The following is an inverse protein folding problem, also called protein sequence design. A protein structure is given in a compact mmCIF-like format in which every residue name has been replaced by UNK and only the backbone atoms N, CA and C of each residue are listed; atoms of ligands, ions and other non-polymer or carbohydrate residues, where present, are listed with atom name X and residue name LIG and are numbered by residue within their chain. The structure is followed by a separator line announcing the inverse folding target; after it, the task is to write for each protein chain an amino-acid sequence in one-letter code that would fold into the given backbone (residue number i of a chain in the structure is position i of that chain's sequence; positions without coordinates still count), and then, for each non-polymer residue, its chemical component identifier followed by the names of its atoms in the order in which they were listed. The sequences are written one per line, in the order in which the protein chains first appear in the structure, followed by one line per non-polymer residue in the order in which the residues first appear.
data_IF_566312192894
#
_entry.id   IF_566312192894
#
_cell.length_a   1.000
_cell.length_b   1.000
_cell.length_c   1.000
_cell.angle_alpha   90.00
_cell.angle_beta   90.00
_cell.angle_gamma   90.00
#
_symmetry.space_group_name_H-M   'P 1'
#
loop_
_entity.id
_entity.type
_entity.pdbx_description
1 polymer ?
#
# COMPACT_ATOMS: atom_id res chain seq x y z
N UNK A 1 17.81 21.57 -3.86
CA UNK A 1 16.47 21.10 -4.24
C UNK A 1 16.42 19.21 -2.85
N UNK A 2 15.72 19.74 -1.91
CA UNK A 2 15.06 18.65 -0.66
C UNK A 2 14.32 17.65 -1.27
N UNK A 3 14.97 16.78 -1.77
CA UNK A 3 13.21 15.38 -2.37
C UNK A 3 12.63 15.56 -0.83
N UNK A 4 11.56 15.99 -0.97
CA UNK A 4 10.54 15.18 0.45
C UNK A 4 10.69 13.92 0.36
N UNK A 5 10.99 13.39 1.03
CA UNK A 5 11.22 11.77 1.39
C UNK A 5 10.08 11.76 2.28
N UNK A 6 9.07 10.61 2.03
CA UNK A 6 8.42 9.80 2.77
C UNK A 6 8.48 8.63 2.93
N UNK A 7 7.74 7.45 4.20
CA UNK A 7 7.57 6.44 3.85
C UNK A 7 6.41 6.36 3.98
N UNK A 8 6.02 4.94 2.61
CA UNK A 8 4.86 4.55 2.28
C UNK A 8 4.71 3.00 2.35
N UNK A 9 3.87 2.80 3.39
CA UNK A 9 3.41 1.34 2.90
C UNK A 9 2.88 0.66 1.99
N UNK A 10 3.41 0.04 1.28
CA UNK A 10 3.26 -1.07 0.28
C UNK A 10 2.19 -1.99 0.47
N UNK A 11 1.21 -2.78 0.22
CA UNK A 11 0.81 -3.81 0.32
C UNK A 11 0.48 -4.53 -0.85
N UNK A 12 0.99 -5.79 -0.71
CA UNK A 12 1.33 -6.16 -1.89
C UNK A 12 0.72 -7.69 -1.84
N UNK A 13 0.46 -8.78 -2.85
CA UNK A 13 0.00 -9.92 -2.58
C UNK A 13 0.80 -10.79 -1.68
N UNK A 14 2.57 -10.70 -2.04
CA UNK A 14 3.36 -11.24 -0.97
C UNK A 14 3.44 -10.83 0.71
N UNK A 15 3.13 -9.71 0.60
CA UNK A 15 3.04 -8.84 2.05
C UNK A 15 3.08 -7.31 2.06
N UNK A 16 3.55 -7.11 3.03
CA UNK A 16 3.33 -5.51 3.51
C UNK A 16 4.65 -5.08 3.88
N UNK A 17 5.31 -4.50 3.10
CA UNK A 17 6.51 -3.42 3.06
C UNK A 17 6.47 -2.31 2.91
N UNK A 18 7.35 -1.52 3.90
CA UNK A 18 7.48 -0.31 4.34
C UNK A 18 8.73 0.35 2.96
N UNK A 19 8.65 1.65 2.48
CA UNK A 19 9.35 1.69 1.45
C UNK A 19 9.51 3.39 1.57
N UNK A 20 11.18 4.12 1.71
CA UNK A 20 11.23 5.25 1.42
C UNK A 20 10.67 5.55 -0.02
N UNK A 21 9.78 6.81 -0.31
CA UNK A 21 9.28 7.15 -1.61
C UNK A 21 9.94 8.64 -2.09
N UNK A 22 10.74 9.09 -2.72
CA UNK A 22 11.11 10.46 -2.72
C UNK A 22 10.06 11.08 -4.13
N UNK A 23 9.59 11.90 -4.17
CA UNK A 23 8.72 12.70 -4.60
C UNK A 23 9.06 13.30 -5.58
N UNK A 24 8.89 13.22 -7.02
CA UNK A 24 9.53 14.50 -8.15
C UNK A 24 9.10 15.63 -7.84
N UNK A 25 9.84 16.75 -7.53
CA UNK A 25 10.19 18.15 -7.51
C UNK A 25 9.85 19.09 -8.62
N UNK A 26 10.03 18.16 -9.80
CA UNK A 26 10.73 19.17 -10.84
C UNK A 26 9.44 20.53 -11.24
N UNK A 27 10.11 21.21 -11.70
CA UNK A 27 9.03 22.44 -12.57
C UNK A 27 8.16 21.58 -13.56
N UNK A 28 6.82 21.54 -13.15
CA UNK A 28 5.88 21.30 -13.92
C UNK A 28 5.61 19.75 -13.57
N UNK A 29 6.49 19.16 -12.96
CA UNK A 29 5.70 17.87 -12.54
C UNK A 29 4.63 18.25 -12.04
N UNK A 30 3.30 17.07 -11.99
CA UNK A 30 2.23 17.13 -11.43
C UNK A 30 2.30 16.89 -10.10
N UNK A 31 1.42 17.61 -9.18
CA UNK A 31 2.00 18.08 -7.43
C UNK A 31 0.99 16.95 -6.92
N UNK A 32 0.08 16.14 -7.67
CA UNK A 32 -1.16 15.36 -7.38
C UNK A 32 -0.05 13.72 -6.96
N UNK A 33 0.32 13.75 -5.89
CA UNK A 33 0.39 12.38 -5.43
C UNK A 33 0.08 11.30 -5.72
N UNK A 34 -1.07 10.96 -5.83
CA UNK A 34 -2.28 9.88 -6.17
C UNK A 34 -2.00 9.87 -7.43
N UNK A 35 -1.57 10.82 -8.44
CA UNK A 35 -1.33 10.25 -9.91
C UNK A 35 -0.29 9.86 -10.03
N UNK A 36 0.68 10.27 -9.56
CA UNK A 36 2.07 9.64 -9.47
C UNK A 36 2.42 8.44 -9.14
N UNK A 37 1.25 7.75 -8.36
CA UNK A 37 1.51 6.51 -7.19
C UNK A 37 0.50 5.48 -8.38
N UNK A 38 -0.75 5.99 -8.89
CA UNK A 38 -1.08 5.22 -10.29
C UNK A 38 -0.36 5.09 -11.09
N UNK A 39 0.26 6.44 -11.91
CA UNK A 39 1.04 6.04 -13.23
C UNK A 39 2.11 4.66 -12.44
N UNK A 40 2.53 4.34 -11.15
CA UNK A 40 3.39 3.35 -10.54
C UNK A 40 2.83 2.45 -10.33
N UNK A 41 1.12 2.03 -10.72
CA UNK A 41 0.82 1.06 -10.56
C UNK A 41 0.40 0.47 -9.06
N UNK A 42 0.31 1.65 -8.58
CA UNK A 42 0.24 1.86 -7.23
C UNK A 42 -1.44 2.29 -6.28
N UNK A 43 -2.28 1.80 -6.30
CA UNK A 43 -3.83 2.65 -5.89
C UNK A 43 -3.79 3.02 -4.60
N UNK A 44 -3.57 4.93 -4.12
CA UNK A 44 -3.62 5.00 -2.49
C UNK A 44 -4.47 4.93 -2.12
N UNK A 45 -4.08 4.57 -0.64
CA UNK A 45 -5.21 4.68 0.64
C UNK A 45 -6.09 6.06 0.48
N UNK A 46 -5.33 7.07 0.05
CA UNK A 46 -5.88 8.43 0.87
C UNK A 46 -5.02 9.43 -0.39
N UNK A 47 -5.94 9.93 -1.16
CA UNK A 47 -6.01 11.00 -2.17
C UNK A 47 -5.31 12.70 -2.09
N UNK A 48 -5.13 12.92 -0.42
CA UNK A 48 -4.92 13.58 0.31
C UNK A 48 -3.26 13.65 0.15
N UNK A 49 -3.00 12.52 1.24
CA UNK A 49 -1.46 12.15 1.45
C UNK A 49 -1.43 10.33 1.33
N UNK A 50 -1.15 9.84 0.86
CA UNK A 50 -0.82 8.53 1.08
C UNK A 50 -0.10 8.27 2.03
N UNK A 51 -0.12 7.70 3.53
CA UNK A 51 0.89 6.98 3.97
C UNK A 51 0.93 5.10 3.82
N UNK A 52 -0.11 4.83 2.73
CA UNK A 52 -0.09 3.31 2.43
C UNK A 52 -1.05 3.28 1.04
N UNK A 53 -0.54 2.07 0.20
CA UNK A 53 -1.15 1.77 -0.98
C UNK A 53 -0.61 0.66 -1.73
N UNK A 54 -1.91 0.39 -2.17
CA UNK A 54 -1.98 -1.30 -2.67
C UNK A 54 -1.80 -1.61 -4.22
N UNK A 55 -1.06 -2.75 -3.99
CA UNK A 55 -0.51 -3.22 -5.99
C UNK A 55 -2.14 -3.40 -5.99
N UNK A 56 -2.64 -3.29 -7.27
CA UNK A 56 -3.65 -3.32 -8.11
C UNK A 56 -3.94 -5.04 -7.86
N UNK A 57 -3.22 -5.92 -8.29
CA UNK A 57 -2.83 -7.57 -7.96
C UNK A 57 -3.15 -8.00 -6.37
N UNK A 58 -3.44 -7.31 -5.38
CA UNK A 58 -3.58 -7.38 -4.18
C UNK A 58 -5.18 -6.92 -3.79
N UNK A 59 -5.58 -6.15 -4.74
CA UNK A 59 -6.99 -5.81 -4.83
C UNK A 59 -7.28 -6.81 -5.42
N UNK A 60 -6.83 -7.39 -6.69
CA UNK A 60 -7.90 -8.52 -7.21
C UNK A 60 -7.98 -9.68 -6.73
N UNK A 61 -6.68 -9.95 -5.95
CA UNK A 61 -6.68 -11.06 -4.81
C UNK A 61 -7.72 -10.94 -3.57
N UNK A 62 -8.04 -10.01 -3.21
CA UNK A 62 -8.86 -9.32 -2.32
C UNK A 62 -10.23 -9.82 -2.75
N UNK A 63 -10.58 -9.31 -4.38
CA UNK A 63 -11.98 -9.28 -4.68
C UNK A 63 -12.30 -10.94 -4.91
N UNK A 64 -11.62 -12.03 -5.21
CA UNK A 64 -11.61 -13.05 -5.82
C UNK A 64 -11.38 -13.83 -3.94
N UNK A 65 -10.88 -13.50 -2.77
CA UNK A 65 -11.25 -14.16 -1.69
C UNK A 65 -12.30 -13.40 -1.04
N UNK A 66 -13.15 -12.64 -1.54
CA UNK A 66 -14.31 -12.03 -0.42
C UNK A 66 -14.96 -12.77 -1.52
N UNK A 67 -15.11 -13.06 -2.94
CA UNK A 67 -16.33 -13.78 -3.39
C UNK A 67 -16.40 -15.21 -2.95
N UNK A 68 -15.77 -15.69 -3.59
CA UNK A 68 -15.44 -17.05 -3.09
C UNK A 68 -15.28 -17.50 -1.55
N UNK A 69 -14.66 -16.92 -0.97
CA UNK A 69 -14.10 -17.66 0.52
C UNK A 69 -14.94 -17.01 1.72
N UNK A 70 -16.59 -15.49 1.00
CA UNK A 70 -16.30 -14.88 1.99
C UNK A 70 -15.37 -13.78 3.48
N UNK A 71 -14.28 -13.83 2.65
CA UNK A 71 -13.26 -13.25 3.68
C UNK A 71 -13.07 -11.58 4.10
N UNK A 72 -13.24 -11.81 5.14
CA UNK A 72 -13.06 -9.91 5.44
C UNK A 72 -12.01 -9.37 4.91
N UNK A 73 -12.06 -7.89 4.99
CA UNK A 73 -10.66 -7.49 4.33
C UNK A 73 -10.00 -7.99 5.84
N UNK A 74 -10.36 -7.71 7.31
CA UNK A 74 -9.24 -7.63 8.22
C UNK A 74 -8.49 -9.57 8.18
N UNK A 75 -9.35 -10.29 8.22
CA UNK A 75 -8.88 -12.00 7.42
C UNK A 75 -7.74 -11.63 6.29
N UNK A 76 -8.36 -11.26 5.52
CA UNK A 76 -6.83 -10.87 4.11
C UNK A 76 -6.11 -10.43 4.90
N UNK A 77 -6.07 -9.27 4.98
CA UNK A 77 -5.08 -8.32 5.66
C UNK A 77 -4.06 -8.94 6.53
N UNK A 78 -4.76 -9.68 7.85
CA UNK A 78 -3.89 -10.57 8.50
C UNK A 78 -2.97 -11.95 7.96
N UNK A 79 -3.79 -12.47 6.49
CA UNK A 79 -3.03 -13.54 6.00
C UNK A 79 -1.47 -13.41 5.53
N UNK A 80 -1.62 -11.40 4.70
CA UNK A 80 -0.75 -11.15 3.97
C UNK A 80 0.36 -10.58 5.47
N UNK A 81 0.02 -10.34 6.44
CA UNK A 81 1.09 -10.08 7.59
C UNK A 81 1.83 -11.66 7.83
N UNK A 82 0.95 -12.62 8.12
CA UNK A 82 1.33 -14.04 8.18
C UNK A 82 2.79 -14.12 6.67
N UNK A 83 2.41 -13.44 5.76
CA UNK A 83 3.36 -13.90 4.53
C UNK A 83 4.49 -12.76 4.88
N UNK A 84 4.37 -11.82 5.15
CA UNK A 84 5.29 -10.92 5.51
C UNK A 84 6.11 -10.98 6.54
N UNK A 85 5.92 -11.72 7.87
CA UNK A 85 6.71 -12.08 8.63
C UNK A 85 5.64 -12.94 9.75
N UNK A 86 6.23 -14.14 8.98
CA UNK A 86 5.44 -15.73 9.76
C UNK A 86 6.13 -15.79 10.93
N UNK A 87 7.11 -15.13 12.03
CA UNK A 87 7.39 -15.20 13.55
C UNK A 87 6.64 -14.82 13.99
N UNK A 88 6.14 -13.37 13.61
CA UNK A 88 5.67 -11.86 14.44
C UNK A 88 5.19 -11.11 13.65
N UNK A 89 3.67 -11.92 12.84
CA UNK A 89 2.67 -10.82 12.12
C UNK A 89 2.25 -10.01 13.04
N UNK A 90 2.27 -10.16 14.14
CA UNK A 90 1.52 -8.18 15.09
C UNK A 90 2.60 -7.36 14.62
N UNK A 91 3.91 -7.71 14.46
CA UNK A 91 5.18 -6.63 14.28
C UNK A 91 4.74 -5.86 12.96
N UNK A 92 3.85 -6.30 12.09
CA UNK A 92 3.86 -6.05 10.62
C UNK A 92 3.38 -4.17 10.77
N UNK A 93 3.56 -2.90 9.95
CA UNK A 93 2.94 -1.81 10.12
C UNK A 93 2.02 -1.86 9.85
N UNK A 94 0.97 -2.11 10.73
CA UNK A 94 -0.22 -1.10 10.35
C UNK A 94 -0.57 0.44 10.60
N UNK A 95 0.04 1.14 9.32
CA UNK A 95 -0.71 2.20 8.51
C UNK A 95 -1.72 2.65 9.06
N UNK A 96 -2.29 2.92 10.32
CA UNK A 96 -3.83 3.87 10.83
C UNK A 96 -4.60 3.26 9.42
N UNK A 97 -5.52 2.81 8.72
CA UNK A 97 -6.40 2.92 8.28
C UNK A 97 -7.79 3.75 8.21
N UNK A 98 -7.65 4.67 9.16
CA UNK A 98 -8.75 5.57 9.67
C UNK A 98 -8.10 6.94 9.28
#
# INVERSE_FOLDING_TARGET
MQLGVSNLVIVHSTGVYSHSVSWCQCPGAEKAWHLHLMKARLFPTSITHPRSAFTFNVLDNFLIDALECKTSAMSFYQKLCWFTNNAFPDKIPVSNFI
#
